data_IF_709032070532
#
_entry.id   IF_709032070532
#
_cell.length_a   1.000
_cell.length_b   1.000
_cell.length_c   1.000
_cell.angle_alpha   90.00
_cell.angle_beta   90.00
_cell.angle_gamma   90.00
#
_symmetry.space_group_name_H-M   'P 1'
#
loop_
_entity.id
_entity.type
_entity.pdbx_description
1 polymer ?
#
# COMPACT_ATOMS: atom_id res chain seq x y z
N UNK A 1 -52.15 -10.98 -27.55
CA UNK A 1 -51.87 -10.42 -26.16
C UNK A 1 -50.63 -10.05 -26.28
N UNK A 2 -50.24 -8.39 -25.99
CA UNK A 2 -48.78 -7.96 -25.68
C UNK A 2 -47.67 -8.16 -26.42
N UNK A 3 -46.98 -7.22 -26.61
CA UNK A 3 -45.65 -6.32 -27.03
C UNK A 3 -44.65 -6.80 -26.03
N UNK A 4 -42.95 -6.42 -25.91
CA UNK A 4 -42.70 -5.69 -26.84
C UNK A 4 -40.86 -5.64 -25.94
N UNK A 5 -39.77 -5.45 -26.93
CA UNK A 5 -39.51 -4.93 -27.72
C UNK A 5 -37.76 -5.24 -27.69
N UNK A 6 -37.37 -4.58 -29.45
CA UNK A 6 -35.96 -4.61 -29.67
C UNK A 6 -35.08 -4.65 -28.72
N UNK A 7 -33.88 -5.53 -29.46
CA UNK A 7 -32.91 -4.96 -30.83
C UNK A 7 -31.62 -4.02 -30.53
N UNK A 8 -30.61 -4.64 -30.44
CA UNK A 8 -29.14 -3.52 -29.94
C UNK A 8 -28.73 -2.43 -31.39
N UNK A 9 -27.37 -1.91 -30.66
CA UNK A 9 -26.76 -1.23 -31.30
C UNK A 9 -25.41 -1.62 -31.18
N UNK A 10 -24.57 -1.22 -32.06
CA UNK A 10 -23.33 -0.94 -31.90
C UNK A 10 -22.86 0.68 -32.16
N UNK A 11 -21.25 1.10 -31.48
CA UNK A 11 -20.86 2.50 -31.99
C UNK A 11 -21.76 3.85 -31.46
N UNK A 12 -20.45 4.64 -30.88
CA UNK A 12 -19.58 5.43 -31.63
C UNK A 12 -18.66 6.32 -30.86
N UNK A 13 -17.00 6.59 -30.69
CA UNK A 13 -16.63 7.87 -30.04
C UNK A 13 -17.22 9.47 -31.18
N UNK A 14 -17.53 9.89 -30.57
CA UNK A 14 -17.36 11.78 -30.75
C UNK A 14 -16.88 12.59 -30.15
N UNK A 15 -16.31 13.17 -31.44
CA UNK A 15 -15.65 14.55 -30.97
C UNK A 15 -16.92 15.47 -31.55
N UNK A 16 -17.29 16.72 -30.58
CA UNK A 16 -18.20 17.42 -30.73
C UNK A 16 -17.19 19.37 -30.87
N UNK A 17 -17.84 19.82 -31.90
CA UNK A 17 -17.42 21.12 -31.75
C UNK A 17 -18.46 21.82 -32.12
N UNK A 18 -19.35 21.83 -30.89
CA UNK A 18 -20.37 23.01 -30.65
C UNK A 18 -20.68 22.84 -29.11
N UNK A 19 -20.81 24.17 -28.57
CA UNK A 19 -21.26 24.42 -27.41
C UNK A 19 -22.36 23.98 -26.91
N UNK A 20 -22.92 22.73 -26.22
CA UNK A 20 -24.33 22.37 -25.70
C UNK A 20 -24.28 23.05 -24.30
N UNK A 21 -25.23 24.42 -24.77
CA UNK A 21 -26.01 25.01 -23.11
C UNK A 21 -26.54 23.75 -22.64
N UNK A 22 -26.44 23.44 -21.23
CA UNK A 22 -27.14 22.56 -20.24
C UNK A 22 -26.42 22.25 -18.87
N UNK A 23 -26.80 22.43 -17.76
CA UNK A 23 -25.93 22.16 -17.08
C UNK A 23 -25.64 20.34 -16.65
N UNK A 24 -24.76 19.74 -17.47
CA UNK A 24 -24.21 18.44 -16.77
C UNK A 24 -24.59 18.18 -15.91
N UNK A 25 -25.38 17.77 -15.16
CA UNK A 25 -25.06 17.01 -13.95
C UNK A 25 -24.16 15.98 -13.80
N UNK A 26 -23.51 15.82 -13.74
CA UNK A 26 -22.30 14.67 -13.29
C UNK A 26 -22.18 14.30 -12.52
N UNK A 27 -22.51 12.89 -12.31
CA UNK A 27 -23.09 12.03 -11.01
C UNK A 27 -22.15 11.01 -10.66
N UNK A 28 -20.32 12.44 -10.64
CA UNK A 28 -19.39 11.71 -9.56
C UNK A 28 -19.56 10.41 -9.18
N UNK A 29 -19.73 9.26 -8.79
CA UNK A 29 -19.94 8.38 -8.44
C UNK A 29 -18.23 8.21 -7.62
N UNK A 30 -18.29 8.12 -6.54
CA UNK A 30 -16.79 8.03 -5.84
C UNK A 30 -16.54 6.91 -4.87
N UNK A 31 -16.02 5.80 -6.24
CA UNK A 31 -15.79 4.64 -6.05
C UNK A 31 -14.42 4.40 -5.10
N UNK A 32 -14.25 3.95 -4.01
CA UNK A 32 -13.25 3.42 -3.56
C UNK A 32 -12.13 2.90 -3.52
N UNK A 33 -10.72 3.24 -3.69
CA UNK A 33 -9.69 2.41 -3.98
C UNK A 33 -9.63 1.32 -3.47
N UNK A 34 -9.56 0.02 -4.15
CA UNK A 34 -9.37 -1.07 -3.63
C UNK A 34 -7.99 -1.42 -3.45
N UNK A 35 -7.18 -1.81 -2.26
CA UNK A 35 -6.04 -1.79 -2.49
C UNK A 35 -5.76 -3.71 -2.07
N UNK A 36 -4.60 -4.19 -2.71
CA UNK A 36 -4.19 -5.87 -1.95
C UNK A 36 -2.28 -5.64 -1.57
N UNK A 37 -2.03 -5.98 -1.45
CA UNK A 37 -0.58 -6.62 -1.30
C UNK A 37 0.08 -7.47 -1.05
N UNK A 38 1.26 -7.48 -1.88
CA UNK A 38 2.14 -8.51 -1.33
C UNK A 38 3.97 -7.74 -0.98
N UNK A 39 4.06 -8.71 0.31
CA UNK A 39 5.47 -8.70 1.00
C UNK A 39 6.00 -9.90 0.63
N UNK A 40 7.74 -9.32 0.29
CA UNK A 40 8.81 -10.04 0.40
C UNK A 40 9.76 -9.67 1.39
N UNK A 41 10.55 -10.36 2.54
CA UNK A 41 11.36 -10.16 3.36
C UNK A 41 12.54 -10.86 3.29
N UNK A 42 13.83 -10.44 2.40
CA UNK A 42 14.60 -10.66 2.92
C UNK A 42 16.05 -10.37 3.89
N UNK A 43 15.92 -11.08 4.80
CA UNK A 43 16.97 -11.24 6.15
C UNK A 43 18.41 -11.81 5.90
N UNK A 44 19.76 -10.81 6.03
CA UNK A 44 21.23 -11.39 5.55
C UNK A 44 21.53 -11.32 6.94
N UNK A 45 21.86 -12.84 7.54
CA UNK A 45 22.69 -12.49 8.76
C UNK A 45 24.02 -12.80 8.55
N UNK A 46 25.07 -11.91 9.53
CA UNK A 46 26.32 -11.82 9.48
C UNK A 46 27.04 -12.28 11.22
N UNK A 47 27.77 -12.24 11.18
CA UNK A 47 28.66 -13.01 12.88
C UNK A 47 28.67 -11.47 13.73
N UNK A 48 28.13 -10.34 13.61
CA UNK A 48 27.52 -8.96 14.48
C UNK A 48 26.90 -8.42 14.06
N UNK A 49 26.28 -8.67 12.81
CA UNK A 49 25.07 -7.71 12.09
C UNK A 49 23.92 -8.85 11.70
N UNK A 50 22.79 -8.40 11.35
CA UNK A 50 21.80 -8.26 10.74
C UNK A 50 21.06 -7.32 9.90
N UNK A 51 20.98 -7.41 8.30
CA UNK A 51 20.50 -6.36 7.51
C UNK A 51 18.97 -7.43 7.10
N UNK A 52 17.85 -6.33 6.65
CA UNK A 52 16.77 -6.96 6.27
C UNK A 52 16.40 -5.81 5.25
N UNK A 53 16.39 -6.46 4.15
CA UNK A 53 15.34 -5.45 2.52
C UNK A 53 13.97 -6.44 2.34
N UNK A 54 13.14 -5.44 3.07
CA UNK A 54 11.66 -5.58 2.20
C UNK A 54 11.08 -4.65 1.27
N UNK A 55 10.63 -5.80 0.40
CA UNK A 55 10.41 -5.42 -0.79
C UNK A 55 8.44 -5.48 -0.50
N UNK A 56 7.66 -4.39 -0.75
CA UNK A 56 6.09 -4.34 -0.66
C UNK A 56 5.84 -3.78 -1.80
N UNK A 57 5.20 -4.57 -2.41
CA UNK A 57 3.80 -4.27 -3.62
C UNK A 57 2.80 -3.79 -3.32
N UNK A 58 2.45 -2.87 -3.38
CA UNK A 58 0.45 -2.83 -3.14
C UNK A 58 0.00 -2.03 -4.83
N UNK A 59 -0.97 -3.60 -4.82
CA UNK A 59 -1.90 -3.06 -6.16
C UNK A 59 -2.92 -1.84 -5.91
N UNK A 60 -2.86 -1.44 -6.07
CA UNK A 60 -4.04 -0.11 -6.00
C UNK A 60 -5.17 -0.22 -7.55
N UNK A 61 -6.37 -0.81 -7.37
CA UNK A 61 -7.33 -0.47 -8.56
C UNK A 61 -8.99 0.17 -8.03
N UNK A 62 -10.02 0.17 -9.03
CA UNK A 62 -10.64 1.01 -9.73
C UNK A 62 -10.93 2.38 -8.69
N UNK A 63 -10.19 2.65 -7.86
CA UNK A 63 -9.64 4.09 -7.87
C UNK A 63 -8.30 5.17 -7.65
N UNK A 64 -7.61 6.21 -7.60
CA UNK A 64 -6.81 5.99 -7.49
C UNK A 64 -6.43 6.53 -5.66
N UNK A 65 -5.26 6.21 -5.51
CA UNK A 65 -4.82 6.25 -4.00
C UNK A 65 -3.70 7.20 -3.84
N UNK A 66 -3.74 8.35 -2.54
CA UNK A 66 -2.15 9.01 -2.37
C UNK A 66 -1.83 8.73 -1.34
N UNK A 67 -2.48 7.62 -0.22
CA UNK A 67 -2.12 7.44 1.06
C UNK A 67 -1.91 5.88 1.17
N UNK A 68 -0.94 4.89 1.31
CA UNK A 68 -0.52 4.00 1.55
C UNK A 68 -0.28 3.89 3.49
N UNK A 69 -0.18 2.92 3.93
CA UNK A 69 -0.26 2.49 5.11
C UNK A 69 0.89 1.19 5.45
N UNK A 70 1.93 1.15 6.02
CA UNK A 70 2.79 0.36 6.40
C UNK A 70 2.89 0.22 8.13
N UNK A 71 2.91 -0.92 8.31
CA UNK A 71 3.63 -1.35 9.84
C UNK A 71 4.69 -1.53 10.27
N UNK A 72 5.52 -0.70 10.70
CA UNK A 72 6.76 -0.87 11.27
C UNK A 72 7.12 -1.60 12.65
N UNK A 73 7.91 -2.71 12.80
CA UNK A 73 7.92 -3.09 14.87
C UNK A 73 8.61 -1.94 15.04
N UNK A 74 7.92 -1.15 16.47
CA UNK A 74 8.51 -0.98 17.16
C UNK A 74 10.19 -0.32 17.76
N UNK A 75 10.56 -1.66 17.54
CA UNK A 75 12.27 -1.59 17.66
C UNK A 75 12.60 -1.21 16.89
N UNK A 76 12.55 -0.65 15.34
CA UNK A 76 13.11 0.39 14.15
C UNK A 76 13.21 1.73 14.70
N UNK A 77 12.30 1.84 15.55
CA UNK A 77 11.78 3.63 15.61
C UNK A 77 12.42 4.07 14.40
N UNK A 78 13.02 4.96 14.18
CA UNK A 78 13.16 6.43 13.04
C UNK A 78 14.40 5.24 12.16
N UNK A 79 15.01 5.20 12.35
CA UNK A 79 16.32 4.80 12.05
C UNK A 79 16.77 4.04 10.43
N UNK A 80 15.35 3.07 10.29
CA UNK A 80 15.07 2.67 9.12
C UNK A 80 14.64 3.59 7.70
N UNK A 81 15.02 2.92 6.26
CA UNK A 81 15.00 3.61 5.66
C UNK A 81 13.56 3.14 4.75
N UNK A 82 12.55 3.87 4.34
CA UNK A 82 11.41 3.46 3.81
C UNK A 82 11.40 3.89 2.43
N UNK A 83 11.38 3.47 1.04
CA UNK A 83 11.73 4.31 -0.59
C UNK A 83 10.65 3.74 -1.13
N UNK A 84 9.92 4.51 -2.05
CA UNK A 84 9.18 3.64 -3.05
C UNK A 84 10.29 3.85 -4.49
N UNK A 85 10.24 2.95 -5.39
CA UNK A 85 10.82 2.50 -6.20
C UNK A 85 10.00 3.03 -8.09
N UNK A 86 8.53 2.98 -7.49
CA UNK A 86 7.27 3.63 -8.65
C UNK A 86 6.88 5.06 -8.48
N UNK A 87 6.86 5.53 -7.34
CA UNK A 87 6.03 6.72 -6.97
C UNK A 87 6.87 7.49 -5.60
N UNK A 88 6.97 8.46 -5.80
CA UNK A 88 7.46 9.34 -4.55
C UNK A 88 6.75 9.62 -3.59
N UNK A 89 7.83 9.30 -2.28
CA UNK A 89 6.85 9.49 -0.64
C UNK A 89 7.09 10.47 -0.62
N UNK A 90 5.85 11.33 -0.93
CA UNK A 90 6.09 13.15 -0.27
C UNK A 90 6.70 13.43 1.17
N UNK A 91 5.93 12.57 1.80
CA UNK A 91 5.98 12.45 3.85
C UNK A 91 5.71 11.00 4.44
N UNK A 92 6.15 10.56 5.65
CA UNK A 92 5.75 9.60 6.07
C UNK A 92 5.92 10.11 7.49
N UNK A 93 4.87 9.49 8.34
CA UNK A 93 4.54 9.71 10.08
C UNK A 93 4.02 8.57 10.43
N UNK A 94 4.32 8.44 11.87
CA UNK A 94 3.30 7.29 12.67
C UNK A 94 2.32 8.11 13.35
N UNK A 95 1.21 7.58 12.96
CA UNK A 95 -0.24 7.48 13.09
C UNK A 95 -1.06 6.58 14.08
N UNK A 96 -2.03 6.67 14.72
CA UNK A 96 -2.28 6.02 15.32
C UNK A 96 -3.59 5.11 14.75
N UNK A 97 -3.28 4.10 15.24
CA UNK A 97 -5.09 3.57 14.89
C UNK A 97 -6.34 3.59 14.84
N UNK A 98 -7.15 4.25 13.55
CA UNK A 98 -8.72 4.12 14.37
C UNK A 98 -9.39 3.59 13.72
N UNK A 99 -10.41 3.70 13.84
CA UNK A 99 -11.94 2.64 13.34
C UNK A 99 -12.09 2.76 11.68
N UNK A 100 -12.08 3.97 11.22
CA UNK A 100 -11.66 4.40 9.91
C UNK A 100 -10.98 3.99 8.98
N UNK A 101 -9.46 3.84 9.44
CA UNK A 101 -8.60 3.74 8.43
C UNK A 101 -8.16 2.07 8.37
N UNK A 102 -7.97 1.61 9.66
CA UNK A 102 -7.05 0.17 9.74
C UNK A 102 -7.54 -0.11 11.11
N UNK A 103 -8.59 -0.92 11.55
CA UNK A 103 -8.50 -1.73 12.26
C UNK A 103 -7.26 -2.50 13.34
N UNK A 104 -6.67 -2.07 14.11
CA UNK A 104 -5.76 -2.69 14.45
C UNK A 104 -5.92 -3.29 15.98
N UNK A 105 -5.91 -4.80 16.05
CA UNK A 105 -5.85 -4.81 17.49
C UNK A 105 -5.01 -4.61 18.56
N UNK A 106 -5.06 -4.70 19.84
CA UNK A 106 -4.18 -3.98 21.07
C UNK A 106 -3.31 -4.56 20.82
N UNK A 107 -3.09 -5.63 20.62
CA UNK A 107 -1.72 -6.81 20.54
C UNK A 107 -0.56 -6.11 19.65
N UNK A 108 -1.10 -6.06 18.07
CA UNK A 108 -0.87 -5.42 16.94
C UNK A 108 -0.27 -4.09 17.44
N UNK A 109 -1.36 -3.19 17.78
CA UNK A 109 -0.64 -1.57 18.13
C UNK A 109 0.28 -1.52 19.55
N UNK A 110 0.37 -2.51 20.33
CA UNK A 110 1.66 -2.61 21.27
C UNK A 110 3.10 -2.72 20.26
N UNK A 111 3.12 -3.58 19.52
CA UNK A 111 4.19 -4.20 18.86
C UNK A 111 4.72 -3.04 17.60
N UNK A 112 3.53 -2.68 17.19
CA UNK A 112 3.84 -2.30 15.44
C UNK A 112 3.68 -0.82 15.96
N UNK A 113 4.21 0.01 14.85
CA UNK A 113 3.85 1.51 15.01
C UNK A 113 3.12 1.39 13.26
N UNK A 114 2.15 1.89 12.81
CA UNK A 114 1.35 2.53 11.87
C UNK A 114 2.22 3.53 11.29
N UNK A 115 2.90 3.36 10.05
CA UNK A 115 3.29 4.53 9.20
C UNK A 115 2.41 4.76 8.05
N UNK A 116 1.76 5.92 8.08
CA UNK A 116 1.31 6.94 7.24
C UNK A 116 2.15 7.30 6.04
N UNK A 117 2.43 6.67 4.38
CA UNK A 117 2.90 7.10 3.56
C UNK A 117 2.23 7.66 2.00
N UNK A 118 2.37 9.09 2.61
CA UNK A 118 1.69 9.79 1.71
C UNK A 118 2.29 10.23 0.52
N UNK A 119 1.76 9.08 -1.11
CA UNK A 119 2.56 9.63 -2.38
C UNK A 119 2.41 10.96 -2.83
N UNK A 120 3.19 11.43 -3.30
CA UNK A 120 3.42 12.81 -4.18
C UNK A 120 2.05 13.24 -5.13
N UNK A 121 1.77 11.92 -5.60
CA UNK A 121 0.92 11.85 -6.84
C UNK A 121 -0.14 10.64 -6.40
N UNK A 122 -1.37 10.62 -6.75
CA UNK A 122 -2.64 9.72 -6.48
C UNK A 122 -2.07 8.95 -7.56
N UNK A 123 -2.51 7.70 -7.57
CA UNK A 123 -1.24 6.11 -8.18
C UNK A 123 -2.61 5.62 -8.54
N UNK A 124 -2.50 4.31 -9.40
CA UNK A 124 -3.11 3.32 -10.15
C UNK A 124 -2.67 2.63 -10.16
N UNK A 125 -2.45 1.21 -10.06
CA UNK A 125 -1.64 0.32 -10.61
C UNK A 125 -0.77 -0.35 -9.36
N UNK A 126 0.30 -0.96 -9.40
CA UNK A 126 1.34 -0.95 -8.54
C UNK A 126 1.70 -0.23 -7.99
N UNK A 127 2.15 0.37 -6.79
CA UNK A 127 3.24 0.94 -6.17
C UNK A 127 4.00 0.02 -5.10
N UNK A 128 5.35 0.18 -5.70
CA UNK A 128 6.51 -0.86 -4.80
C UNK A 128 7.43 0.16 -3.95
N UNK A 129 7.42 -0.51 -2.72
CA UNK A 129 7.64 0.31 -1.10
C UNK A 129 8.96 -0.94 -1.01
N UNK A 130 10.16 -0.03 -0.90
CA UNK A 130 11.26 -0.80 -0.40
C UNK A 130 11.73 -0.07 1.29
N UNK A 131 11.55 -1.02 2.03
CA UNK A 131 11.99 -0.84 3.70
C UNK A 131 13.45 -1.50 3.89
N UNK A 132 14.80 -0.90 4.35
CA UNK A 132 16.15 -1.30 4.72
C UNK A 132 16.13 -0.64 5.99
N UNK A 133 16.84 -2.01 7.18
CA UNK A 133 17.52 -1.54 8.32
C UNK A 133 18.68 -2.74 8.60
N UNK A 134 19.43 -2.05 9.11
CA UNK A 134 20.74 -2.79 9.62
C UNK A 134 20.74 -2.97 11.05
N UNK A 135 21.09 -3.90 12.03
CA UNK A 135 21.17 -3.99 13.35
C UNK A 135 22.19 -4.82 13.88
N UNK A 136 22.85 -4.64 15.16
CA UNK A 136 23.81 -5.30 15.45
C UNK A 136 23.50 -6.76 15.90
N UNK A 137 24.17 -7.66 15.72
CA UNK A 137 23.53 -9.42 16.87
C UNK A 137 24.65 -9.18 18.06
N UNK A 138 23.45 -8.33 19.13
CA UNK A 138 24.11 -8.78 20.81
C UNK A 138 24.03 -9.90 21.46
N UNK A 139 23.21 -10.31 20.88
CA UNK A 139 23.04 -12.34 21.72
C UNK A 139 22.92 -13.44 20.41
N UNK A 140 22.99 -14.54 21.46
CA UNK A 140 23.16 -15.80 20.56
C UNK A 140 21.72 -16.27 19.48
N UNK A 141 20.47 -15.38 20.01
CA UNK A 141 19.43 -15.21 19.80
C UNK A 141 18.60 -13.96 19.54
N UNK A 142 18.05 -14.05 18.48
CA UNK A 142 17.98 -11.93 18.27
C UNK A 142 16.24 -12.17 17.72
N UNK A 143 15.37 -11.49 17.65
CA UNK A 143 14.55 -11.22 17.27
C UNK A 143 14.26 -10.61 15.70
N UNK A 144 13.70 -10.40 15.07
CA UNK A 144 14.18 -9.64 13.59
C UNK A 144 12.54 -8.82 13.45
N UNK A 145 12.60 -7.60 13.09
CA UNK A 145 11.99 -7.08 13.61
C UNK A 145 11.07 -6.98 12.11
N UNK A 146 9.85 -6.65 11.89
CA UNK A 146 9.17 -6.91 10.67
C UNK A 146 8.55 -5.51 10.20
N UNK A 147 8.38 -5.53 8.43
CA UNK A 147 8.26 -4.51 8.17
C UNK A 147 6.99 -4.67 7.31
N UNK A 148 5.60 -4.75 7.49
CA UNK A 148 4.58 -5.59 6.55
C UNK A 148 3.18 -4.65 6.23
N UNK A 149 2.53 -5.30 5.19
CA UNK A 149 1.69 -3.59 4.36
C UNK A 149 0.31 -4.16 5.31
N UNK A 150 -0.46 -3.04 4.38
CA UNK A 150 -1.77 -3.12 5.44
C UNK A 150 -2.78 -2.17 4.61
N UNK A 151 -3.48 -3.06 4.21
CA UNK A 151 -5.04 -2.62 3.13
C UNK A 151 -5.99 -3.57 3.67
N UNK A 152 -7.02 -2.90 2.97
CA UNK A 152 -8.54 -3.37 3.21
C UNK A 152 -8.24 -4.64 2.37
N UNK A 153 -7.92 -4.89 1.35
CA UNK A 153 -7.67 -6.11 0.72
C UNK A 153 -7.06 -7.19 0.60
N UNK A 154 -6.55 -8.34 -0.25
CA UNK A 154 -6.21 -9.57 0.16
C UNK A 154 -4.17 -8.84 0.46
N UNK A 155 -3.67 -9.53 1.61
CA UNK A 155 -2.11 -9.33 1.94
C UNK A 155 -1.77 -10.82 1.61
N UNK A 156 -0.38 -11.06 1.14
CA UNK A 156 0.44 -12.15 0.73
C UNK A 156 1.82 -11.64 1.44
N UNK A 157 2.41 -12.64 2.37
CA UNK A 157 3.76 -12.26 2.57
C UNK A 157 4.44 -13.58 2.94
N UNK A 158 5.91 -13.17 2.33
CA UNK A 158 6.81 -13.99 2.17
C UNK A 158 8.18 -13.73 3.13
N UNK A 159 8.60 -14.54 3.74
CA UNK A 159 10.18 -14.22 4.34
C UNK A 159 11.22 -15.63 4.03
N UNK A 160 11.99 -14.64 3.75
CA UNK A 160 13.71 -15.64 3.69
C UNK A 160 15.17 -15.16 4.31
N UNK A 161 15.36 -16.24 4.86
CA UNK A 161 16.77 -15.98 6.01
C UNK A 161 17.91 -16.22 5.01
N UNK A 162 19.10 -15.28 4.95
CA UNK A 162 20.08 -15.83 4.45
C UNK A 162 21.02 -15.88 5.14
N UNK A 163 21.95 -16.91 5.24
CA UNK A 163 22.88 -17.08 6.97
C UNK A 163 24.07 -16.92 5.76
N UNK A 164 25.49 -16.15 5.99
CA UNK A 164 26.66 -15.81 5.66
C UNK A 164 27.87 -15.95 6.08
#
# INVERSE_FOLDING_TARGET
MASLGMAGNVQHAYSHNAAVEGDIELLVSRRRPRKSAEAVGLITVRPREFSADWRITYTISRASAKRLYLLADKSLGQEFKIASTTVPISSKSIVQPDEKTIPLSEELAQRYNLWLLNLDHSSLGNVVIDVHYERPVVDKSFGVPLARPVCGGEISEQLAVQAS
#
